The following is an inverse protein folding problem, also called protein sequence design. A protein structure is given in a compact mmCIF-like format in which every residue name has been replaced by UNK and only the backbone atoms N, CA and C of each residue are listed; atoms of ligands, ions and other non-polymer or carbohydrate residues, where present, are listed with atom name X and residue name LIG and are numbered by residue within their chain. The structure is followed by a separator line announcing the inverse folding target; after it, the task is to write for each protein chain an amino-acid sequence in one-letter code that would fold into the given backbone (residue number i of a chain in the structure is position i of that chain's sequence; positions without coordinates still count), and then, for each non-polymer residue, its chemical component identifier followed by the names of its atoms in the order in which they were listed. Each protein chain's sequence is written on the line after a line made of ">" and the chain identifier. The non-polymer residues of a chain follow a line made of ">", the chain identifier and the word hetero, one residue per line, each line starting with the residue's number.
data_IF_900062388583
#
_entry.id   IF_900062388583
#
_cell.length_a   1.000
_cell.length_b   1.000
_cell.length_c   1.000
_cell.angle_alpha   90.00
_cell.angle_beta   90.00
_cell.angle_gamma   90.00
#
_symmetry.space_group_name_H-M   'P 1'
#
loop_
_entity.id
_entity.type
_entity.pdbx_description
1 polymer ?
#
# COMPACT_ATOMS: atom_id res chain seq x y z
N UNK A 1 -48.43 22.67 32.76
CA UNK A 1 -48.84 23.34 34.48
C UNK A 1 -47.32 24.02 34.35
N UNK A 2 -46.65 25.35 33.74
CA UNK A 2 -46.63 26.99 33.91
C UNK A 2 -47.14 26.88 35.61
N UNK A 3 -46.46 27.74 36.47
CA UNK A 3 -45.78 29.03 36.77
C UNK A 3 -45.58 29.16 37.69
N UNK A 4 -43.89 29.76 37.98
CA UNK A 4 -44.38 31.63 38.28
C UNK A 4 -43.66 31.54 39.94
N UNK A 5 -42.99 32.57 40.14
CA UNK A 5 -42.66 33.86 40.34
C UNK A 5 -41.16 34.14 39.87
N UNK A 6 -40.93 35.31 39.13
CA UNK A 6 -40.67 36.97 38.90
C UNK A 6 -40.40 37.55 40.34
N UNK A 7 -39.51 38.52 40.09
CA UNK A 7 -39.29 39.28 39.62
C UNK A 7 -38.26 39.87 40.21
N UNK A 8 -37.08 40.63 39.47
CA UNK A 8 -36.76 41.89 39.66
C UNK A 8 -35.81 43.01 40.66
N UNK A 9 -35.14 43.91 40.52
CA UNK A 9 -34.48 45.01 39.95
C UNK A 9 -33.21 45.47 40.28
N UNK A 10 -32.10 45.88 40.06
CA UNK A 10 -31.97 47.47 40.15
C UNK A 10 -30.88 47.56 39.39
N UNK A 11 -30.37 48.50 38.32
CA UNK A 11 -29.62 49.04 37.16
C UNK A 11 -28.74 50.25 38.33
N UNK A 12 -27.68 50.62 38.00
CA UNK A 12 -26.79 51.54 38.34
C UNK A 12 -25.39 51.71 37.01
N UNK A 13 -25.43 52.57 36.61
CA UNK A 13 -24.80 53.33 35.49
C UNK A 13 -23.34 53.09 35.70
N UNK A 14 -22.63 53.22 34.48
CA UNK A 14 -21.45 54.61 33.76
C UNK A 14 -20.18 54.31 34.16
N UNK A 15 -19.09 54.43 33.52
CA UNK A 15 -17.73 54.88 32.89
C UNK A 15 -16.36 54.10 33.08
N UNK A 16 -15.60 53.63 32.43
CA UNK A 16 -14.23 54.48 31.78
C UNK A 16 -13.36 53.32 31.89
N UNK A 17 -12.78 53.07 30.79
CA UNK A 17 -11.42 53.11 30.03
C UNK A 17 -9.84 51.55 30.40
N UNK A 18 -9.49 51.21 29.18
CA UNK A 18 -8.56 50.56 29.03
C UNK A 18 -8.07 49.31 29.10
N UNK A 19 -7.76 48.69 27.83
CA UNK A 19 -7.27 47.28 28.15
C UNK A 19 -6.96 46.88 26.67
N UNK A 20 -6.11 47.38 25.89
CA UNK A 20 -5.99 46.82 24.68
C UNK A 20 -5.49 44.94 24.27
N UNK A 21 -6.51 44.43 23.51
CA UNK A 21 -5.38 43.87 22.32
C UNK A 21 -6.17 42.50 21.88
N UNK A 22 -6.86 42.09 20.30
CA UNK A 22 -7.26 41.16 19.63
C UNK A 22 -6.52 39.90 19.91
N UNK A 23 -7.06 39.09 19.74
CA UNK A 23 -7.00 37.99 19.47
C UNK A 23 -7.29 37.56 18.10
N UNK A 24 -5.93 37.29 17.55
CA UNK A 24 -6.00 36.64 15.78
C UNK A 24 -6.38 35.61 15.96
N UNK A 25 -7.21 34.76 15.41
CA UNK A 25 -6.99 33.00 15.28
C UNK A 25 -5.96 32.51 14.23
N UNK A 26 -5.52 31.90 14.51
CA UNK A 26 -4.44 30.91 13.95
C UNK A 26 -5.33 30.03 12.39
N UNK A 27 -4.82 30.79 11.60
CA UNK A 27 -5.14 29.72 10.15
C UNK A 27 -3.81 29.08 10.12
N UNK A 28 -4.59 27.69 9.63
CA UNK A 28 -3.32 26.32 9.42
C UNK A 28 -2.42 27.19 8.46
N UNK A 29 -1.29 26.83 8.74
CA UNK A 29 -0.19 27.08 7.33
C UNK A 29 0.41 25.75 7.17
N UNK A 30 -0.70 25.78 5.61
CA UNK A 30 0.36 24.41 5.00
C UNK A 30 1.45 24.78 4.26
N UNK A 31 2.28 24.62 5.38
CA UNK A 31 4.27 24.33 5.01
C UNK A 31 4.56 24.05 3.49
N UNK A 32 4.67 25.04 2.53
CA UNK A 32 4.62 24.85 1.07
C UNK A 32 6.22 23.71 1.02
N UNK A 33 6.82 22.63 1.07
CA UNK A 33 7.56 22.41 1.16
C UNK A 33 8.23 22.30 -0.24
N UNK A 34 8.57 23.13 -0.51
CA UNK A 34 9.37 23.16 -1.88
C UNK A 34 10.80 22.33 -2.15
N UNK A 35 10.27 20.70 -2.42
CA UNK A 35 11.49 19.83 -2.69
C UNK A 35 12.02 20.17 -4.13
N UNK A 36 12.37 20.72 -4.95
CA UNK A 36 12.35 20.88 -6.77
C UNK A 36 12.81 19.05 -6.38
N UNK A 37 11.92 18.82 -7.29
CA UNK A 37 12.55 17.59 -7.76
C UNK A 37 12.70 17.77 -9.22
N UNK A 38 13.03 17.19 -9.86
CA UNK A 38 13.56 17.19 -11.40
C UNK A 38 13.42 16.30 -12.39
N UNK A 39 13.05 16.00 -13.57
CA UNK A 39 12.85 15.51 -14.41
C UNK A 39 13.97 13.92 -14.17
N UNK A 40 15.04 13.74 -14.08
CA UNK A 40 15.83 13.06 -13.41
C UNK A 40 15.22 12.32 -12.63
N UNK A 41 14.95 12.57 -11.52
CA UNK A 41 14.18 12.25 -10.70
C UNK A 41 12.94 11.16 -10.39
N UNK A 42 12.36 11.63 -11.60
CA UNK A 42 11.07 10.75 -11.78
C UNK A 42 11.78 9.44 -12.74
N UNK A 43 12.92 9.26 -12.70
CA UNK A 43 13.28 7.81 -13.38
C UNK A 43 12.51 7.35 -15.16
N UNK A 44 12.49 8.53 -15.82
CA UNK A 44 11.65 7.96 -16.77
C UNK A 44 10.01 7.59 -17.06
N UNK A 45 9.40 8.00 -15.99
CA UNK A 45 8.03 8.20 -15.16
C UNK A 45 7.18 9.25 -16.17
N UNK A 46 5.89 9.04 -16.06
CA UNK A 46 5.04 10.17 -16.57
C UNK A 46 4.23 10.39 -15.00
N UNK A 47 5.00 11.10 -14.48
CA UNK A 47 4.56 11.14 -13.19
C UNK A 47 4.63 12.60 -12.56
N UNK A 48 3.75 13.01 -11.55
CA UNK A 48 3.36 14.59 -10.95
C UNK A 48 5.06 14.31 -9.98
N UNK A 49 5.81 15.78 -10.38
CA UNK A 49 6.49 15.95 -9.24
C UNK A 49 6.61 16.29 -7.67
N UNK A 50 5.35 17.01 -8.05
CA UNK A 50 4.27 17.49 -6.80
C UNK A 50 4.05 15.64 -5.91
N UNK A 51 3.17 14.67 -6.45
CA UNK A 51 3.41 13.46 -5.66
C UNK A 51 4.40 12.88 -5.15
N UNK A 52 5.51 12.73 -6.03
CA UNK A 52 7.05 12.15 -5.47
C UNK A 52 7.56 13.40 -4.22
N UNK A 53 7.49 14.53 -4.47
CA UNK A 53 7.49 15.57 -2.87
C UNK A 53 6.54 15.17 -1.77
N UNK A 54 5.75 14.49 -2.20
CA UNK A 54 4.41 14.49 -1.27
C UNK A 54 5.09 12.78 -0.16
N UNK A 55 5.46 12.38 -1.18
CA UNK A 55 6.01 10.43 -0.58
C UNK A 55 7.61 10.60 -0.09
N UNK A 56 8.49 11.67 -0.69
CA UNK A 56 9.47 12.11 -0.40
C UNK A 56 9.48 12.50 1.59
N UNK A 57 7.98 13.72 1.44
CA UNK A 57 7.94 14.00 2.62
C UNK A 57 7.34 13.10 3.67
N UNK A 58 6.54 12.42 3.64
CA UNK A 58 6.11 11.19 4.09
C UNK A 58 7.63 10.56 4.90
N UNK A 59 7.86 9.69 4.05
CA UNK A 59 9.37 8.96 4.22
C UNK A 59 10.66 9.12 4.62
N UNK A 60 10.57 10.80 4.32
CA UNK A 60 12.10 11.51 4.69
C UNK A 60 12.90 11.24 3.64
N UNK A 61 12.79 10.39 2.82
CA UNK A 61 13.83 9.57 1.70
C UNK A 61 13.43 10.18 0.64
N UNK A 62 14.62 10.27 -0.40
CA UNK A 62 14.71 11.09 -1.74
C UNK A 62 14.61 9.57 -2.78
N UNK A 63 13.78 9.93 -3.86
CA UNK A 63 13.34 8.75 -4.72
C UNK A 63 14.54 8.46 -5.94
N UNK A 64 14.70 6.54 -5.69
CA UNK A 64 15.99 6.34 -6.17
C UNK A 64 15.63 5.61 -7.42
N UNK A 65 16.37 5.75 -8.50
CA UNK A 65 15.63 5.27 -9.54
C UNK A 65 16.16 3.70 -9.96
N UNK A 66 15.35 2.80 -10.25
CA UNK A 66 15.09 1.79 -10.40
C UNK A 66 16.18 1.07 -11.60
N UNK A 67 16.60 -0.26 -11.10
CA UNK A 67 17.75 -0.79 -12.10
C UNK A 67 17.65 -2.00 -11.47
N UNK A 68 16.62 -2.93 -11.52
CA UNK A 68 16.76 -4.31 -10.97
C UNK A 68 16.76 -5.40 -12.12
N UNK A 69 17.87 -6.46 -11.58
CA UNK A 69 17.63 -7.67 -12.79
C UNK A 69 16.67 -8.77 -12.12
N UNK A 70 15.71 -9.22 -13.37
CA UNK A 70 14.78 -10.39 -12.94
C UNK A 70 15.46 -11.33 -13.71
N UNK A 71 14.73 -12.05 -12.68
CA UNK A 71 14.97 -13.52 -13.29
C UNK A 71 13.39 -14.36 -13.51
N UNK A 72 13.35 -15.12 -13.99
CA UNK A 72 12.17 -16.01 -14.57
C UNK A 72 12.30 -17.17 -14.79
N UNK A 73 11.97 -18.06 -14.16
CA UNK A 73 12.13 -19.60 -14.27
C UNK A 73 11.14 -20.57 -15.16
N UNK A 74 10.80 -20.99 -16.26
CA UNK A 74 9.81 -22.10 -16.54
C UNK A 74 10.19 -23.02 -16.41
N UNK A 75 9.24 -23.83 -16.36
CA UNK A 75 8.48 -25.38 -16.35
C UNK A 75 9.47 -25.97 -16.76
N UNK A 76 10.28 -26.09 -17.93
CA UNK A 76 11.29 -26.80 -19.23
C UNK A 76 12.69 -26.36 -18.17
N UNK A 77 12.76 -25.69 -17.15
CA UNK A 77 13.84 -25.10 -16.65
C UNK A 77 14.62 -23.84 -17.57
N UNK A 78 13.55 -23.68 -18.39
CA UNK A 78 14.39 -21.94 -19.08
C UNK A 78 13.98 -21.12 -18.48
N UNK A 79 15.42 -20.07 -18.39
CA UNK A 79 15.91 -19.16 -17.38
C UNK A 79 15.38 -18.00 -18.36
N UNK A 80 14.87 -17.08 -18.04
CA UNK A 80 14.87 -15.50 -18.56
C UNK A 80 15.53 -14.41 -17.55
N UNK A 81 15.79 -13.75 -18.29
CA UNK A 81 16.42 -11.98 -17.30
C UNK A 81 16.46 -10.65 -18.33
N UNK A 82 16.20 -9.82 -17.61
CA UNK A 82 15.90 -8.48 -18.14
C UNK A 82 15.56 -7.61 -16.97
N UNK A 83 16.06 -6.27 -17.27
CA UNK A 83 16.26 -5.40 -16.76
C UNK A 83 14.93 -4.17 -16.72
N UNK A 84 14.71 -3.60 -15.30
CA UNK A 84 13.72 -2.88 -15.09
C UNK A 84 14.77 -1.65 -14.86
N UNK A 85 14.76 -0.60 -15.52
CA UNK A 85 15.57 0.51 -15.24
C UNK A 85 14.68 1.83 -15.14
N UNK A 86 13.14 1.61 -15.40
CA UNK A 86 12.17 2.46 -15.58
C UNK A 86 11.54 3.04 -14.04
N UNK A 87 11.59 3.62 -13.49
CA UNK A 87 10.61 3.70 -12.28
C UNK A 87 11.40 3.79 -11.15
N UNK A 88 11.07 4.00 -9.80
CA UNK A 88 11.72 5.25 -8.85
C UNK A 88 11.09 3.73 -7.53
N UNK A 89 11.93 4.56 -6.48
CA UNK A 89 11.71 3.27 -5.43
C UNK A 89 12.23 4.58 -4.44
N UNK A 90 11.12 4.37 -3.10
CA UNK A 90 11.91 5.17 -1.84
C UNK A 90 11.99 3.73 -0.69
N UNK A 91 13.55 3.68 -0.10
CA UNK A 91 13.70 2.20 0.35
C UNK A 91 13.86 2.09 1.61
N UNK A 92 13.39 0.85 2.44
CA UNK A 92 13.09 0.75 3.53
C UNK A 92 12.31 1.44 4.48
N UNK A 93 10.99 1.67 4.46
CA UNK A 93 10.22 2.30 4.91
C UNK A 93 8.86 1.41 5.81
N UNK A 94 9.27 2.03 6.79
CA UNK A 94 8.48 0.69 8.21
C UNK A 94 7.25 0.51 7.69
N UNK A 95 6.28 -0.72 7.88
CA UNK A 95 5.35 -0.90 7.64
C UNK A 95 4.17 -0.34 7.88
N UNK A 96 3.73 0.52 8.70
CA UNK A 96 2.65 1.60 8.50
C UNK A 96 2.70 2.66 7.65
N UNK A 97 3.64 3.49 7.11
CA UNK A 97 4.19 4.49 6.73
C UNK A 97 4.15 3.75 4.96
N UNK A 98 4.23 2.74 4.31
CA UNK A 98 4.45 2.18 3.80
C UNK A 98 3.38 1.79 2.95
N UNK A 99 2.17 1.00 3.81
CA UNK A 99 0.85 0.93 3.58
C UNK A 99 -0.15 2.04 3.27
N UNK A 100 0.41 2.84 4.23
CA UNK A 100 -0.24 4.79 4.12
C UNK A 100 -0.29 5.37 3.32
N UNK A 101 0.84 5.52 2.41
CA UNK A 101 1.45 5.99 1.21
C UNK A 101 0.76 4.93 0.28
N UNK A 102 0.75 3.59 -0.24
CA UNK A 102 0.05 3.23 -1.17
C UNK A 102 -1.43 3.20 -0.59
N UNK A 103 -2.44 3.48 0.84
CA UNK A 103 -3.56 4.19 0.48
C UNK A 103 -3.93 4.90 0.26
N UNK A 104 -2.97 6.13 0.40
CA UNK A 104 -2.97 7.38 -0.08
C UNK A 104 -3.09 7.73 -1.37
N UNK A 105 -2.01 7.53 -2.10
CA UNK A 105 -1.57 8.16 -2.91
C UNK A 105 -2.02 6.43 -4.98
N UNK A 106 -1.93 5.50 -4.22
CA UNK A 106 -2.19 4.43 -5.70
C UNK A 106 -3.03 4.87 -6.37
N UNK A 107 -4.16 5.50 -6.62
CA UNK A 107 -5.72 5.49 -7.19
C UNK A 107 -4.73 6.92 -8.30
N UNK A 108 -4.20 7.94 -7.69
CA UNK A 108 -3.34 8.99 -8.01
C UNK A 108 -2.44 8.30 -8.79
N UNK A 109 -1.34 7.35 -8.57
CA UNK A 109 -0.13 6.39 -9.37
C UNK A 109 -0.68 6.11 -10.84
N UNK A 110 -2.07 5.55 -10.79
CA UNK A 110 -2.63 4.46 -11.89
C UNK A 110 -3.50 5.38 -12.62
N UNK A 111 -4.39 6.68 -12.08
CA UNK A 111 -4.31 7.73 -13.30
C UNK A 111 -3.10 8.34 -13.96
N UNK A 112 -2.00 8.68 -13.76
CA UNK A 112 -0.80 8.89 -13.98
C UNK A 112 -0.24 7.76 -14.82
N UNK A 113 -0.93 6.94 -15.12
CA UNK A 113 0.16 5.36 -16.53
C UNK A 113 0.92 4.41 -15.58
N UNK A 114 0.88 4.63 -14.30
CA UNK A 114 2.12 4.28 -13.40
C UNK A 114 1.48 3.21 -12.56
N UNK A 115 2.01 1.97 -11.55
CA UNK A 115 1.44 1.54 -10.48
C UNK A 115 2.47 1.29 -9.35
N UNK A 116 1.74 1.70 -8.39
CA UNK A 116 2.61 1.62 -6.90
C UNK A 116 2.25 0.38 -5.74
N UNK A 117 3.27 -0.28 -5.45
CA UNK A 117 3.13 -1.14 -4.98
C UNK A 117 4.81 -1.68 -3.90
N UNK A 118 4.39 -2.59 -2.83
CA UNK A 118 5.58 -2.46 -1.91
C UNK A 118 6.10 -3.99 -2.06
N UNK A 119 7.79 -4.25 -1.82
CA UNK A 119 8.37 -5.24 -2.14
C UNK A 119 9.17 -4.86 -1.32
N UNK A 120 10.49 -6.24 -1.21
CA UNK A 120 12.10 -6.77 -0.27
C UNK A 120 10.75 -6.37 1.02
N UNK A 121 9.88 -7.25 1.74
CA UNK A 121 9.97 -7.05 3.01
C UNK A 121 11.06 -7.64 3.67
N UNK A 122 11.76 -6.59 4.14
CA UNK A 122 12.66 -7.14 5.17
C UNK A 122 12.50 -6.47 6.89
N UNK A 123 12.89 -7.03 7.82
CA UNK A 123 13.08 -6.81 9.17
C UNK A 123 14.31 -6.10 9.34
N UNK A 124 13.78 -5.18 10.89
CA UNK A 124 15.39 -4.93 11.87
C UNK A 124 15.33 -5.94 12.88
N UNK A 125 16.01 -5.89 13.59
CA UNK A 125 16.79 -7.05 14.76
C UNK A 125 15.52 -6.70 15.90
N UNK A 126 14.63 -5.83 15.82
CA UNK A 126 13.41 -5.40 16.53
C UNK A 126 11.82 -6.72 16.07
N UNK A 127 12.30 -6.88 14.88
CA UNK A 127 11.39 -7.94 13.58
C UNK A 127 10.37 -6.86 13.61
N UNK A 128 10.44 -5.50 13.24
CA UNK A 128 9.93 -4.27 13.26
C UNK A 128 9.87 -4.69 11.18
N UNK A 129 9.00 -4.53 10.71
CA UNK A 129 8.78 -4.87 9.08
C UNK A 129 8.67 -3.24 8.50
N UNK A 130 9.79 -3.88 7.31
CA UNK A 130 9.78 -2.53 6.43
C UNK A 130 9.73 -3.31 4.68
N UNK A 131 9.28 -2.02 4.30
CA UNK A 131 9.65 -2.63 2.84
C UNK A 131 10.06 -1.26 1.53
N UNK A 132 10.63 -1.38 0.50
CA UNK A 132 10.66 -1.02 -0.67
C UNK A 132 9.30 0.07 -1.36
N UNK A 133 9.10 0.78 -0.91
CA UNK A 133 7.82 1.54 -1.60
C UNK A 133 8.12 2.03 -3.02
N UNK A 134 7.58 1.50 -4.16
CA UNK A 134 8.08 1.03 -5.61
C UNK A 134 6.73 2.22 -7.15
N UNK A 135 7.30 2.43 -7.49
CA UNK A 135 6.23 3.37 -8.69
C UNK A 135 6.83 3.02 -10.41
N UNK A 136 6.29 2.24 -11.02
CA UNK A 136 6.81 2.00 -12.39
C UNK A 136 5.60 2.00 -13.15
N UNK A 137 6.05 2.23 -14.50
CA UNK A 137 5.11 2.34 -15.41
C UNK A 137 4.72 0.84 -15.84
N UNK A 138 3.41 0.81 -15.49
CA UNK A 138 2.74 -0.57 -15.95
C UNK A 138 0.96 -0.44 -15.92
N UNK A 139 0.59 -1.45 -16.43
CA UNK A 139 -1.14 -1.11 -16.89
C UNK A 139 -2.36 -1.60 -15.41
N UNK A 140 -1.81 -2.63 -15.04
CA UNK A 140 -2.63 -3.38 -14.27
C UNK A 140 -1.58 -4.45 -13.29
N UNK A 141 -2.11 -4.37 -12.44
CA UNK A 141 -1.81 -5.56 -11.21
C UNK A 141 -0.87 -7.10 -11.63
N UNK A 142 -1.79 -7.18 -12.80
CA UNK A 142 -1.00 -8.56 -13.28
C UNK A 142 -0.15 -8.58 -14.34
N UNK A 143 -0.20 -7.10 -14.71
CA UNK A 143 1.64 -7.30 -15.87
C UNK A 143 2.50 -6.76 -14.49
N UNK A 144 2.14 -6.10 -13.30
CA UNK A 144 2.72 -5.98 -12.22
C UNK A 144 3.60 -7.63 -12.02
N UNK A 145 3.10 -8.20 -11.56
CA UNK A 145 3.05 -9.66 -10.78
C UNK A 145 3.96 -10.87 -12.38
N UNK A 146 3.25 -10.38 -13.84
CA UNK A 146 3.97 -10.60 -14.90
C UNK A 146 5.46 -9.99 -14.41
N UNK A 147 5.65 -8.42 -14.57
CA UNK A 147 6.67 -8.11 -14.70
C UNK A 147 7.57 -8.32 -13.51
N UNK A 148 7.55 -8.62 -12.30
CA UNK A 148 8.61 -9.04 -11.80
C UNK A 148 8.88 -10.40 -11.50
N UNK A 149 8.04 -11.41 -11.93
CA UNK A 149 8.18 -12.97 -12.63
C UNK A 149 7.76 -13.63 -11.18
N UNK A 150 6.90 -13.09 -10.20
CA UNK A 150 6.52 -13.87 -9.43
C UNK A 150 6.38 -15.12 -9.55
N UNK A 151 7.46 -16.65 -8.67
CA UNK A 151 6.66 -18.15 -9.36
C UNK A 151 6.76 -18.44 -7.50
N UNK A 152 6.64 -19.78 -7.67
CA UNK A 152 6.50 -20.97 -6.43
C UNK A 152 7.15 -21.71 -6.87
N UNK A 153 8.57 -21.93 -7.55
CA UNK A 153 8.82 -23.04 -8.38
C UNK A 153 9.49 -23.81 -7.13
N UNK A 154 9.27 -24.12 -5.57
CA UNK A 154 9.92 -25.22 -5.18
C UNK A 154 8.12 -26.11 -4.72
N UNK A 155 7.26 -25.22 -5.73
CA UNK A 155 5.95 -26.03 -5.68
C UNK A 155 5.67 -26.38 -6.81
N UNK A 156 6.11 -26.58 -7.94
CA UNK A 156 6.17 -26.16 -9.09
C UNK A 156 4.66 -25.09 -9.52
N UNK A 157 4.74 -24.56 -9.14
CA UNK A 157 4.02 -23.15 -9.40
C UNK A 157 4.43 -21.94 -10.11
N UNK A 158 3.98 -21.78 -11.41
CA UNK A 158 4.87 -20.99 -12.37
C UNK A 158 3.92 -19.66 -12.69
N UNK A 159 4.27 -18.52 -12.87
CA UNK A 159 4.26 -17.37 -12.95
C UNK A 159 2.76 -16.90 -13.80
N UNK A 160 2.64 -17.59 -14.77
CA UNK A 160 1.61 -17.89 -15.50
C UNK A 160 0.30 -18.38 -14.72
N UNK A 161 0.67 -19.59 -13.93
CA UNK A 161 -0.95 -20.13 -13.01
C UNK A 161 -1.12 -19.39 -12.28
N UNK A 162 0.27 -18.20 -11.38
CA UNK A 162 0.03 -17.49 -10.11
C UNK A 162 -0.92 -16.32 -10.94
N UNK A 163 -0.62 -16.04 -12.40
CA UNK A 163 -1.29 -14.51 -12.67
C UNK A 163 -3.16 -15.40 -13.13
N UNK A 164 -2.82 -16.50 -13.55
CA UNK A 164 -4.09 -16.94 -14.16
C UNK A 164 -5.43 -17.23 -12.74
N UNK A 165 -4.74 -17.36 -11.61
CA UNK A 165 -5.22 -17.93 -10.40
C UNK A 165 -5.57 -16.63 -9.79
N UNK A 166 -4.81 -15.44 -9.76
CA UNK A 166 -5.27 -14.12 -9.43
C UNK A 166 -6.37 -13.27 -10.03
N UNK A 167 -6.26 -13.90 -11.70
CA UNK A 167 -7.16 -13.19 -12.14
C UNK A 167 -8.98 -13.77 -11.72
N UNK A 168 -8.35 -14.66 -11.44
CA UNK A 168 -9.90 -15.88 -11.33
C UNK A 168 -10.71 -15.30 -9.80
N UNK A 169 -9.65 -15.33 -8.61
CA UNK A 169 -9.87 -14.22 -7.42
C UNK A 169 -10.19 -13.10 -7.73
N UNK A 170 -9.82 -12.28 -8.48
CA UNK A 170 -10.46 -10.97 -8.69
C UNK A 170 -11.37 -10.76 -8.92
N UNK A 171 -11.81 -11.64 -10.46
CA UNK A 171 -13.36 -11.73 -10.67
C UNK A 171 -14.05 -11.67 -9.59
N UNK A 172 -13.94 -12.59 -8.75
CA UNK A 172 -15.35 -13.29 -7.28
C UNK A 172 -15.09 -12.06 -6.83
N UNK A 173 -13.75 -11.61 -5.73
CA UNK A 173 -14.09 -11.10 -4.52
C UNK A 173 -13.60 -9.73 -5.25
N UNK A 174 -12.94 -9.37 -6.12
CA UNK A 174 -12.37 -7.76 -6.41
C UNK A 174 -10.70 -7.64 -5.27
N UNK A 175 -9.82 -7.41 -5.71
CA UNK A 175 -8.96 -7.04 -4.87
C UNK A 175 -7.81 -5.99 -5.54
N UNK A 176 -7.13 -5.88 -4.59
CA UNK A 176 -5.91 -4.85 -4.91
C UNK A 176 -4.49 -5.43 -4.30
N UNK A 177 -3.88 -5.75 -4.86
CA UNK A 177 -2.57 -6.24 -5.16
C UNK A 177 -1.50 -5.53 -4.10
N UNK A 178 -0.85 -4.95 -3.05
CA UNK A 178 0.01 -3.98 -2.38
C UNK A 178 1.50 -4.52 -2.26
N UNK A 179 1.64 -5.60 -2.40
CA UNK A 179 2.71 -6.18 -1.52
C UNK A 179 3.06 -7.64 -2.90
N UNK A 180 4.04 -7.03 -4.16
CA UNK A 180 4.71 -8.00 -4.74
C UNK A 180 6.38 -7.95 -4.98
N UNK A 181 6.86 -9.75 -4.66
CA UNK A 181 7.91 -10.22 -4.63
C UNK A 181 8.66 -11.27 -5.69
N UNK A 182 9.81 -12.03 -5.93
CA UNK A 182 9.85 -13.05 -6.51
C UNK A 182 9.30 -14.12 -6.10
N UNK A 183 8.84 -14.76 -4.59
CA UNK A 183 7.86 -15.61 -4.32
C UNK A 183 6.36 -15.11 -2.96
N UNK A 184 6.27 -13.85 -3.23
CA UNK A 184 4.95 -13.24 -2.85
C UNK A 184 4.20 -12.09 -3.29
N UNK A 185 3.06 -12.58 -2.28
CA UNK A 185 1.60 -11.79 -3.20
C UNK A 185 0.82 -11.28 -2.07
N UNK A 186 0.76 -10.18 -1.86
CA UNK A 186 -0.27 -9.66 -1.03
C UNK A 186 -1.48 -8.69 -1.14
N UNK A 187 -2.55 -8.92 -1.19
CA UNK A 187 -4.07 -7.93 -1.50
C UNK A 187 -4.31 -7.38 -0.48
N UNK A 188 -5.10 -6.44 -1.00
CA UNK A 188 -6.34 -6.12 0.30
C UNK A 188 -7.42 -6.37 -0.47
N UNK A 189 -8.92 -7.18 0.03
CA UNK A 189 -9.78 -7.96 -0.54
C UNK A 189 -10.90 -6.56 -0.61
N UNK A 190 -11.21 -6.23 -2.05
CA UNK A 190 -12.56 -5.64 -2.05
C UNK A 190 -13.64 -6.25 -1.53
N UNK A 191 -14.16 -7.25 -1.33
CA UNK A 191 -15.01 -8.21 -1.10
C UNK A 191 -14.71 -9.20 -0.22
N UNK A 192 -15.47 -9.95 0.87
CA UNK A 192 -15.40 -11.12 1.54
C UNK A 192 -15.95 -12.27 0.27
N UNK A 193 -15.34 -13.02 0.09
CA UNK A 193 -16.31 -14.31 -0.58
C UNK A 193 -17.40 -14.61 -0.45
N UNK A 194 -17.78 -15.36 -1.15
CA UNK A 194 -19.32 -15.52 -0.80
C UNK A 194 -19.58 -17.05 -0.06
N UNK A 195 -18.22 -18.11 0.11
CA UNK A 195 -17.92 -18.93 0.68
C UNK A 195 -16.55 -18.61 1.41
N UNK A 196 -16.48 -18.43 2.54
CA UNK A 196 -15.02 -18.14 2.78
C UNK A 196 -14.25 -19.24 2.85
N UNK A 197 -14.77 -20.59 3.64
CA UNK A 197 -13.88 -21.62 3.37
C UNK A 197 -13.63 -22.36 2.66
N UNK A 198 -14.50 -22.05 1.02
CA UNK A 198 -14.31 -22.88 0.11
C UNK A 198 -13.31 -21.65 -0.31
N UNK A 199 -12.66 -20.58 -0.42
CA UNK A 199 -11.89 -19.60 -0.80
C UNK A 199 -10.72 -19.88 0.19
N UNK A 200 -10.85 -20.18 1.39
CA UNK A 200 -9.29 -20.18 2.44
C UNK A 200 -8.74 -21.66 1.96
N UNK A 201 -9.86 -22.74 1.73
CA UNK A 201 -9.09 -24.05 1.24
C UNK A 201 -8.62 -23.72 -0.02
N UNK A 202 -8.96 -23.07 -0.96
CA UNK A 202 -8.61 -22.70 -2.45
C UNK A 202 -7.08 -22.25 -2.67
N UNK A 203 -7.10 -21.27 -1.64
CA UNK A 203 -5.76 -20.52 -0.92
C UNK A 203 -4.75 -21.60 -0.83
N UNK A 204 -5.12 -22.06 0.21
CA UNK A 204 -4.02 -23.31 0.97
C UNK A 204 -3.53 -24.10 -0.05
N UNK A 205 -4.43 -24.64 -1.26
CA UNK A 205 -4.30 -25.86 -1.91
C UNK A 205 -3.27 -25.24 -3.01
N UNK A 206 -3.38 -23.52 -3.09
CA UNK A 206 -2.67 -23.57 -4.44
C UNK A 206 -1.25 -22.82 -3.18
N UNK A 207 -1.26 -22.14 -2.44
CA UNK A 207 0.33 -21.91 -1.70
C UNK A 207 -0.37 -22.55 -0.39
N UNK A 208 0.39 -23.61 0.23
CA UNK A 208 0.35 -23.98 1.26
C UNK A 208 1.51 -23.51 2.26
N UNK A 209 2.18 -22.77 2.56
CA UNK A 209 2.78 -21.94 2.71
C UNK A 209 1.95 -20.89 4.10
N UNK A 210 1.08 -20.44 3.57
CA UNK A 210 -0.14 -19.62 3.94
C UNK A 210 -0.40 -20.09 5.51
N UNK A 211 -0.36 -21.59 5.41
CA UNK A 211 -0.40 -22.21 6.87
C UNK A 211 0.89 -22.95 6.89
N UNK A 212 1.38 -23.53 6.22
CA UNK A 212 2.64 -24.53 6.65
C UNK A 212 3.73 -23.81 7.20
N UNK A 213 3.92 -22.90 6.83
CA UNK A 213 4.90 -21.49 7.49
C UNK A 213 4.04 -20.68 7.93
N UNK A 214 3.23 -20.14 7.72
CA UNK A 214 2.32 -18.98 8.28
C UNK A 214 1.07 -19.52 9.24
N UNK A 215 -0.57 -18.76 9.24
CA UNK A 215 -1.10 -19.08 10.24
C UNK A 215 -0.87 -20.33 10.75
N UNK A 216 -1.39 -20.30 11.83
CA UNK A 216 -1.22 -21.58 12.90
C UNK A 216 -2.64 -22.68 12.38
N UNK A 217 -3.48 -22.04 11.97
CA UNK A 217 -4.65 -23.15 11.13
C UNK A 217 -5.61 -22.33 10.21
N UNK A 218 -6.28 -23.24 9.63
CA UNK A 218 -7.45 -22.79 8.25
C UNK A 218 -8.40 -21.50 9.14
N UNK A 219 -8.69 -21.95 10.58
CA UNK A 219 -9.80 -20.98 11.23
C UNK A 219 -8.90 -19.67 11.49
N UNK A 220 -7.48 -19.67 11.82
CA UNK A 220 -7.49 -18.45 12.06
C UNK A 220 -6.85 -17.68 10.54
N UNK A 221 -6.43 -18.09 9.31
CA UNK A 221 -6.80 -17.89 8.25
C UNK A 221 -7.93 -17.04 8.25
N UNK A 222 -9.18 -18.31 8.23
CA UNK A 222 -10.60 -17.13 7.67
C UNK A 222 -10.99 -16.79 8.64
N UNK A 223 -10.12 -15.82 10.16
CA UNK A 223 -10.76 -15.12 10.94
C UNK A 223 -10.10 -14.08 10.60
N UNK A 224 -8.88 -13.68 10.39
CA UNK A 224 -7.77 -13.05 9.62
C UNK A 224 -8.76 -11.78 8.22
N UNK A 225 -8.99 -12.95 7.42
CA UNK A 225 -9.77 -12.23 6.10
C UNK A 225 -10.68 -11.72 6.60
N UNK A 226 -11.99 -12.29 7.47
CA UNK A 226 -12.89 -11.36 7.89
C UNK A 226 -12.64 -10.28 8.47
N UNK A 227 -11.69 -10.17 9.28
CA UNK A 227 -11.13 -9.12 10.02
C UNK A 227 -10.46 -7.87 9.51
N UNK A 228 -9.34 -8.71 8.57
CA UNK A 228 -8.46 -7.47 7.68
C UNK A 228 -8.64 -7.36 6.18
N UNK A 229 -9.73 -8.17 5.67
CA UNK A 229 -9.62 -8.04 4.40
C UNK A 229 -8.17 -8.57 3.69
N UNK A 230 -7.39 -9.18 4.21
CA UNK A 230 -6.32 -9.30 3.25
C UNK A 230 -5.96 -10.72 2.93
N UNK A 231 -5.48 -11.11 2.10
CA UNK A 231 -4.39 -12.39 1.98
C UNK A 231 -3.01 -12.13 1.63
N UNK A 232 -2.34 -12.83 1.59
CA UNK A 232 -0.83 -13.24 1.19
C UNK A 232 -0.74 -14.56 1.09
N UNK A 233 0.21 -14.62 -0.18
CA UNK A 233 0.84 -15.72 -0.66
C UNK A 233 2.48 -15.49 -0.35
N UNK A 234 2.93 -17.11 -0.46
CA UNK A 234 4.46 -16.93 -0.29
C UNK A 234 5.00 -18.08 -0.29
N UNK A 235 5.82 -18.27 -1.71
CA UNK A 235 5.94 -19.75 -1.45
C UNK A 235 7.50 -19.28 -1.43
N UNK A 236 7.78 -20.37 -0.29
CA UNK A 236 9.46 -20.72 0.04
C UNK A 236 10.65 -21.65 -0.74
#
# INVERSE_FOLDING_TARGET
>A
MNNIIILFFLSISLTSCNGFSQQKSSADKKVKIVSNLSEADKNGLNISSQLLVEIQSKTKKKPQPLKWEIWKYGREGNEENYIIDKGVFFGFIDESTAHDIFRTYREQVVSEGNYLFLTKMDFDDSYNTYYDVVILECKNQFELVKLIGTDGINYDVYNDEIINKLEDWNNEIGFEIVVVDAARVHAYMGNLPADINSFAKDVYDFCPDVIDQGYSSMEEMITDYQNNRYFWLWWD
#
